data_IF_142176780368
#
_entry.id   IF_142176780368
#
_cell.length_a   1.000
_cell.length_b   1.000
_cell.length_c   1.000
_cell.angle_alpha   90.00
_cell.angle_beta   90.00
_cell.angle_gamma   90.00
#
_symmetry.space_group_name_H-M   'P 1'
#
loop_
_entity.id
_entity.type
_entity.pdbx_description
1 polymer ?
#
# COMPACT_ATOMS: atom_id res chain seq x y z
N UNK A 1 25.48 -14.53 47.38
CA UNK A 1 26.16 -14.73 46.08
C UNK A 1 27.09 -16.00 45.61
N UNK A 2 26.39 -16.25 44.89
CA UNK A 2 26.47 -17.76 43.94
C UNK A 2 27.56 -17.43 42.98
N UNK A 3 28.63 -17.85 43.20
CA UNK A 3 29.35 -17.96 41.51
C UNK A 3 28.89 -18.21 40.30
N UNK A 4 27.49 -18.80 40.10
CA UNK A 4 26.34 -17.73 38.92
C UNK A 4 26.60 -16.66 38.52
N UNK A 5 26.07 -15.92 39.91
CA UNK A 5 25.85 -14.24 40.23
C UNK A 5 27.02 -13.44 39.80
N UNK A 6 28.20 -14.00 40.57
CA UNK A 6 29.69 -13.01 40.49
C UNK A 6 30.08 -13.28 38.60
N UNK A 7 28.77 -14.24 38.04
CA UNK A 7 29.87 -14.42 36.35
C UNK A 7 28.62 -13.60 35.51
N UNK A 8 27.50 -13.30 35.94
CA UNK A 8 26.55 -12.38 35.62
C UNK A 8 27.31 -11.24 35.78
N UNK A 9 27.17 -10.81 36.69
CA UNK A 9 27.85 -9.18 37.04
C UNK A 9 28.61 -9.01 36.24
N UNK A 10 29.71 -10.05 36.12
CA UNK A 10 30.78 -9.98 35.34
C UNK A 10 30.97 -9.53 33.85
N UNK A 11 29.66 -10.22 32.85
CA UNK A 11 29.11 -10.50 31.93
C UNK A 11 28.42 -8.70 31.60
N UNK A 12 27.30 -8.52 32.31
CA UNK A 12 26.62 -7.46 32.72
C UNK A 12 27.63 -6.03 32.49
N UNK A 13 28.87 -5.84 33.37
CA UNK A 13 30.00 -5.12 33.38
C UNK A 13 30.47 -4.83 32.35
N UNK A 14 31.04 -6.60 31.54
CA UNK A 14 31.40 -6.27 30.28
C UNK A 14 30.74 -6.05 28.90
N UNK A 15 29.27 -6.41 29.17
CA UNK A 15 28.86 -5.27 28.51
C UNK A 15 28.51 -3.77 28.37
N UNK A 16 27.91 -3.55 29.19
CA UNK A 16 28.02 -2.36 29.65
C UNK A 16 29.08 -1.28 29.37
N UNK A 17 30.43 -1.88 29.69
CA UNK A 17 31.77 -1.19 28.95
C UNK A 17 31.94 -1.17 27.62
N UNK A 18 31.54 -2.32 27.11
CA UNK A 18 31.69 -1.97 25.45
C UNK A 18 30.31 -1.51 24.96
N UNK A 19 29.23 -1.31 25.52
CA UNK A 19 28.66 0.28 25.47
C UNK A 19 29.09 1.33 25.01
N UNK A 20 29.58 1.71 26.01
CA UNK A 20 30.22 2.60 26.96
C UNK A 20 31.38 3.03 25.78
N UNK A 21 32.35 2.25 25.63
CA UNK A 21 33.48 2.41 24.28
C UNK A 21 33.06 2.69 22.92
N UNK A 22 31.99 2.00 23.00
CA UNK A 22 31.42 2.54 21.10
C UNK A 22 30.53 3.77 21.63
N UNK A 23 29.75 4.32 22.68
CA UNK A 23 29.70 5.63 22.69
C UNK A 23 30.99 6.39 22.63
N UNK A 24 31.68 6.39 23.42
CA UNK A 24 32.83 7.45 23.14
C UNK A 24 33.78 7.07 22.18
N UNK A 25 33.32 6.83 20.93
CA UNK A 25 33.88 6.33 19.78
C UNK A 25 32.83 7.69 18.76
N UNK A 26 31.88 7.34 19.26
CA UNK A 26 30.65 8.49 18.69
C UNK A 26 31.05 9.58 19.10
N UNK A 27 31.48 9.91 20.40
CA UNK A 27 31.45 11.47 20.80
C UNK A 27 33.16 12.19 20.75
N UNK A 28 33.60 11.69 19.64
CA UNK A 28 34.65 12.49 19.36
C UNK A 28 33.83 13.64 18.61
N UNK A 29 33.52 14.83 19.60
CA UNK A 29 33.16 16.34 19.17
C UNK A 29 33.29 16.63 17.82
N UNK A 30 31.98 17.02 17.00
CA UNK A 30 32.10 17.87 15.93
C UNK A 30 32.99 19.07 15.89
N UNK A 31 34.46 19.22 15.93
CA UNK A 31 35.10 20.45 15.71
C UNK A 31 33.75 21.39 15.34
N UNK A 32 33.49 22.87 16.06
CA UNK A 32 32.81 23.63 15.87
C UNK A 32 33.58 24.11 14.56
N UNK A 33 32.04 23.74 13.62
CA UNK A 33 32.42 24.50 12.14
C UNK A 33 32.98 25.39 12.33
N UNK A 34 34.43 25.79 11.14
CA UNK A 34 34.83 27.24 11.04
C UNK A 34 34.35 28.15 10.27
N UNK A 35 34.12 29.23 10.40
CA UNK A 35 32.98 30.30 10.09
C UNK A 35 33.07 29.60 8.30
N UNK A 36 32.40 29.76 7.83
CA UNK A 36 32.15 29.74 6.68
C UNK A 36 33.41 30.75 5.79
N UNK A 37 34.53 30.26 5.31
CA UNK A 37 34.88 31.11 4.42
C UNK A 37 34.35 31.45 3.10
N UNK A 38 33.20 32.80 2.93
CA UNK A 38 32.55 32.61 1.64
C UNK A 38 33.30 33.01 0.65
N UNK A 39 34.39 32.43 0.71
CA UNK A 39 35.26 33.14 -0.83
C UNK A 39 34.81 32.56 -1.83
N UNK A 40 34.18 33.19 -1.95
CA UNK A 40 33.20 33.33 -3.87
C UNK A 40 31.88 32.18 -4.24
N UNK A 41 32.28 31.39 -3.51
CA UNK A 41 30.78 30.26 -3.98
C UNK A 41 29.98 30.75 -3.38
N UNK A 42 29.33 31.75 -4.85
CA UNK A 42 27.47 32.14 -4.45
C UNK A 42 27.37 31.56 -6.01
N UNK A 43 26.10 30.97 -5.50
CA UNK A 43 25.41 30.08 -6.42
C UNK A 43 25.91 28.14 -7.16
N UNK A 44 25.86 27.58 -6.27
CA UNK A 44 25.52 25.84 -6.58
C UNK A 44 25.51 25.12 -5.53
N UNK A 45 24.59 25.39 -4.88
CA UNK A 45 23.77 24.24 -3.82
C UNK A 45 22.66 23.67 -5.05
N UNK A 46 23.04 22.97 -5.91
CA UNK A 46 22.60 22.12 -6.31
C UNK A 46 21.76 21.19 -5.29
N UNK A 47 20.55 21.34 -5.64
CA UNK A 47 19.47 20.79 -4.75
C UNK A 47 20.11 19.39 -5.29
N UNK A 48 20.44 18.25 -4.58
CA UNK A 48 20.91 16.74 -4.54
C UNK A 48 19.59 16.30 -4.47
N UNK A 49 19.18 16.23 -6.11
CA UNK A 49 18.06 15.11 -6.62
C UNK A 49 18.81 14.06 -7.40
N UNK A 50 19.34 13.10 -6.23
CA UNK A 50 19.32 11.76 -7.19
C UNK A 50 18.85 11.87 -8.47
N UNK A 51 19.07 12.61 -9.84
CA UNK A 51 19.03 12.72 -11.29
C UNK A 51 18.89 11.34 -11.52
N UNK A 52 18.10 10.48 -11.16
CA UNK A 52 17.36 9.29 -11.79
C UNK A 52 17.34 9.27 -13.54
N UNK A 53 18.47 8.42 -13.54
CA UNK A 53 18.93 7.97 -14.98
C UNK A 53 17.10 8.23 -15.75
N UNK A 54 16.26 7.63 -14.96
CA UNK A 54 14.96 6.90 -15.82
C UNK A 54 13.59 8.15 -15.32
N UNK A 55 13.09 8.58 -16.65
CA UNK A 55 11.71 8.74 -16.13
C UNK A 55 10.65 8.72 -15.35
N UNK A 56 9.76 9.40 -15.21
CA UNK A 56 8.72 8.66 -14.23
C UNK A 56 7.81 7.35 -15.10
N UNK A 57 7.78 7.72 -16.27
CA UNK A 57 6.99 6.80 -17.39
C UNK A 57 7.67 5.32 -17.65
N UNK A 58 9.12 5.69 -17.60
CA UNK A 58 9.76 4.37 -17.84
C UNK A 58 10.23 4.18 -16.68
N UNK A 59 10.31 4.37 -15.34
CA UNK A 59 9.83 3.28 -14.32
C UNK A 59 8.60 2.84 -13.92
N UNK A 60 7.34 3.38 -14.25
CA UNK A 60 6.03 2.73 -14.01
C UNK A 60 6.21 1.71 -14.89
N UNK A 61 7.08 1.70 -16.46
CA UNK A 61 6.87 0.62 -17.19
C UNK A 61 7.47 -0.52 -17.30
N UNK A 62 8.65 -0.25 -16.21
CA UNK A 62 9.23 -1.52 -15.97
C UNK A 62 8.63 -1.85 -14.56
N UNK A 63 7.98 -1.18 -13.43
CA UNK A 63 7.43 -2.01 -12.59
C UNK A 63 6.18 -2.74 -13.04
N UNK A 64 5.65 -2.38 -13.96
CA UNK A 64 4.34 -3.02 -14.87
C UNK A 64 4.93 -4.27 -15.51
N UNK A 65 5.89 -4.17 -16.10
CA UNK A 65 6.83 -5.60 -16.50
C UNK A 65 7.53 -6.54 -15.69
N UNK A 66 7.77 -5.63 -14.41
CA UNK A 66 8.07 -6.88 -13.06
C UNK A 66 6.61 -7.44 -12.88
N UNK A 67 6.15 -6.88 -12.76
CA UNK A 67 4.54 -6.98 -12.06
C UNK A 67 4.20 -8.51 -13.02
N UNK A 68 3.66 -7.86 -14.33
CA UNK A 68 3.40 -9.51 -15.45
C UNK A 68 4.46 -10.34 -15.26
N UNK A 69 5.72 -10.34 -14.63
CA UNK A 69 6.62 -11.01 -14.60
C UNK A 69 6.30 -11.85 -13.04
N UNK A 70 5.22 -11.73 -12.43
CA UNK A 70 4.88 -11.92 -11.08
C UNK A 70 6.33 -11.82 -9.93
N UNK A 71 7.12 -10.43 -10.14
CA UNK A 71 8.14 -10.12 -9.40
C UNK A 71 7.67 -9.00 -8.35
N UNK A 72 6.39 -9.27 -7.95
CA UNK A 72 5.80 -7.90 -6.68
C UNK A 72 7.03 -6.99 -6.06
N UNK A 73 7.95 -7.88 -5.58
CA UNK A 73 8.82 -7.15 -4.91
C UNK A 73 9.56 -5.99 -5.95
N UNK A 74 10.25 -6.76 -6.33
CA UNK A 74 10.45 -5.99 -7.86
C UNK A 74 9.70 -4.70 -8.05
N UNK A 75 8.79 -4.70 -8.56
CA UNK A 75 7.22 -3.57 -9.16
C UNK A 75 7.67 -3.00 -7.81
N UNK A 76 7.78 -3.32 -6.61
CA UNK A 76 7.50 -2.40 -5.30
C UNK A 76 8.59 -1.43 -5.30
N UNK A 77 9.58 -2.26 -5.36
CA UNK A 77 10.91 -1.33 -5.40
C UNK A 77 11.26 -0.15 -6.83
N UNK A 78 10.89 -0.78 -7.70
CA UNK A 78 10.79 0.14 -8.94
C UNK A 78 9.66 1.55 -8.59
N UNK A 79 8.25 1.26 -8.12
CA UNK A 79 7.75 2.29 -7.73
C UNK A 79 8.10 2.91 -6.76
N UNK A 80 8.56 2.30 -5.47
CA UNK A 80 9.27 3.39 -4.63
C UNK A 80 10.03 4.51 -5.19
N UNK A 81 11.35 3.94 -6.20
CA UNK A 81 11.51 4.98 -6.96
C UNK A 81 11.34 5.99 -7.82
N UNK A 82 9.88 5.32 -8.57
CA UNK A 82 9.07 6.21 -8.94
C UNK A 82 8.48 7.24 -8.05
N UNK A 83 7.76 7.22 -6.67
CA UNK A 83 7.26 8.05 -6.07
C UNK A 83 8.33 9.18 -5.28
N UNK A 84 9.77 8.58 -5.19
CA UNK A 84 11.27 9.41 -5.01
C UNK A 84 10.98 10.69 -5.79
N UNK A 85 10.60 9.90 -7.14
CA UNK A 85 11.04 11.13 -8.32
C UNK A 85 9.84 12.18 -8.75
N UNK A 86 8.67 11.67 -7.98
CA UNK A 86 7.17 12.26 -8.36
C UNK A 86 6.72 11.99 -6.78
N UNK A 87 7.17 12.49 -5.95
CA UNK A 87 6.07 12.10 -4.46
C UNK A 87 4.35 12.12 -4.45
N UNK A 88 3.71 11.81 -4.02
CA UNK A 88 1.87 11.86 -4.35
C UNK A 88 1.94 11.96 -5.27
N UNK A 89 2.41 11.39 -6.59
CA UNK A 89 1.76 11.15 -7.78
C UNK A 89 0.91 9.66 -7.82
N UNK A 90 -0.28 10.00 -7.71
CA UNK A 90 -2.15 9.30 -7.22
C UNK A 90 -1.74 8.10 -8.19
N UNK A 91 -1.06 8.01 -9.65
CA UNK A 91 -0.91 6.60 -10.48
C UNK A 91 0.08 5.97 -9.96
N UNK A 92 1.28 6.42 -9.23
CA UNK A 92 2.28 5.41 -8.73
C UNK A 92 2.19 5.09 -6.91
N UNK A 93 0.85 6.26 -6.23
CA UNK A 93 0.72 5.31 -5.25
C UNK A 93 -0.46 4.36 -5.28
N UNK A 94 -1.50 4.30 -6.23
CA UNK A 94 -2.51 3.53 -6.47
C UNK A 94 -1.59 1.92 -6.88
N UNK A 95 -0.57 2.33 -7.74
CA UNK A 95 0.05 0.81 -7.92
C UNK A 95 1.02 0.34 -6.90
N UNK A 96 1.29 1.02 -6.33
CA UNK A 96 1.82 0.79 -4.88
C UNK A 96 0.92 -0.27 -3.61
N UNK A 97 -0.01 0.82 -3.60
CA UNK A 97 -0.92 0.04 -2.96
C UNK A 97 -1.69 -1.73 -3.69
N UNK A 98 -1.68 -1.47 -4.72
CA UNK A 98 -2.21 -2.83 -5.37
C UNK A 98 -1.28 -3.70 -5.27
N UNK A 99 -0.33 -3.67 -5.75
CA UNK A 99 1.04 -4.02 -5.24
C UNK A 99 0.96 -5.02 -3.71
N UNK A 100 0.73 -4.14 -2.49
CA UNK A 100 0.32 -4.48 -1.38
C UNK A 100 -0.67 -5.27 -1.02
N UNK A 101 -1.51 -4.94 -1.45
CA UNK A 101 -2.64 -5.72 -1.57
C UNK A 101 -2.76 -7.08 -2.37
N UNK A 102 -2.00 -7.18 -3.12
CA UNK A 102 -1.75 -8.47 -4.24
C UNK A 102 -0.45 -9.50 -2.82
N UNK A 103 0.42 -8.91 -2.55
CA UNK A 103 1.05 -9.59 -0.98
C UNK A 103 -0.21 -9.75 -0.16
N UNK A 104 -1.14 -9.17 0.26
CA UNK A 104 -1.82 -9.28 1.75
C UNK A 104 -1.44 -8.38 2.80
N UNK A 105 -0.81 -7.80 2.10
CA UNK A 105 -0.50 -6.55 3.07
C UNK A 105 -1.70 -5.25 2.87
N UNK A 106 -2.58 -5.83 3.19
CA UNK A 106 -3.36 -4.80 3.32
C UNK A 106 -3.81 -3.43 3.90
N UNK A 107 -3.01 -3.14 5.28
CA UNK A 107 -2.68 -2.55 5.62
C UNK A 107 -2.17 -1.20 4.73
N UNK A 108 -1.10 -1.90 4.66
CA UNK A 108 0.08 -0.88 3.72
C UNK A 108 -0.68 -0.70 2.21
N UNK A 109 -1.42 -0.94 1.97
CA UNK A 109 -1.83 -0.78 0.85
C UNK A 109 -3.00 0.14 1.16
N UNK A 110 -3.89 0.09 1.72
CA UNK A 110 -4.69 1.50 2.40
C UNK A 110 -3.64 2.79 2.68
N UNK A 111 -2.50 2.53 3.45
CA UNK A 111 -2.21 4.07 3.34
C UNK A 111 -0.91 4.38 2.01
N UNK A 112 -1.17 3.64 1.04
CA UNK A 112 -0.10 4.06 -0.30
C UNK A 112 -1.86 4.98 -0.52
N UNK A 113 -3.06 4.11 -0.57
CA UNK A 113 -3.98 4.72 -1.12
C UNK A 113 -4.43 6.18 -0.54
N UNK A 114 -4.30 6.15 0.60
CA UNK A 114 -4.61 7.14 1.08
C UNK A 114 -3.71 8.67 1.21
N UNK A 115 -2.60 8.40 0.53
CA UNK A 115 -1.57 9.10 0.21
C UNK A 115 -1.98 9.60 -1.37
N UNK A 116 -2.33 7.99 -2.15
CA UNK A 116 -2.76 8.82 -3.25
C UNK A 116 -3.95 9.72 -3.80
N UNK A 117 -4.95 9.81 -3.28
CA UNK A 117 -6.09 10.55 -2.82
C UNK A 117 -5.59 11.97 -2.32
N UNK A 118 -4.29 12.20 -1.55
CA UNK A 118 -3.87 13.75 -1.47
C UNK A 118 -3.84 13.84 -2.96
N UNK A 119 -3.24 13.57 -3.90
CA UNK A 119 -2.90 13.96 -5.53
C UNK A 119 -4.30 13.70 -6.29
N UNK A 120 -5.13 13.11 -5.99
CA UNK A 120 -6.65 12.86 -6.62
C UNK A 120 -7.84 11.94 -5.78
N UNK A 121 -7.97 13.29 -5.16
CA UNK A 121 -9.51 13.07 -4.29
C UNK A 121 -10.52 12.31 -5.29
N UNK A 122 -10.90 12.43 -6.19
CA UNK A 122 -11.70 11.58 -6.99
C UNK A 122 -11.52 10.49 -7.62
N UNK A 123 -10.92 9.92 -7.82
CA UNK A 123 -10.43 8.29 -8.60
C UNK A 123 -11.36 6.91 -7.49
N UNK A 124 -11.90 6.79 -8.14
CA UNK A 124 -13.10 5.69 -7.93
C UNK A 124 -12.14 4.31 -7.76
N UNK A 125 -11.05 3.87 -8.39
CA UNK A 125 -10.08 2.64 -8.48
C UNK A 125 -9.76 2.75 -7.14
N UNK A 126 -9.50 3.89 -6.21
CA UNK A 126 -8.57 3.85 -5.32
C UNK A 126 -9.62 3.49 -4.26
N UNK A 127 -10.97 3.92 -4.19
CA UNK A 127 -11.79 4.17 -3.46
C UNK A 127 -11.78 2.34 -3.65
N UNK A 128 -12.16 1.76 -4.72
CA UNK A 128 -12.64 0.37 -4.73
C UNK A 128 -11.10 -0.70 -4.15
N UNK A 129 -10.08 -0.19 -4.34
CA UNK A 129 -9.40 -0.90 -4.05
C UNK A 129 -8.73 -0.80 -2.25
N UNK A 130 -9.45 0.30 -1.67
CA UNK A 130 -9.40 0.48 -0.49
C UNK A 130 -10.18 -0.55 0.64
N UNK A 131 -11.55 -0.37 -0.88
CA UNK A 131 -12.94 -1.72 -0.41
C UNK A 131 -12.72 -3.07 0.32
N UNK A 132 -11.59 -3.58 -1.13
CA UNK A 132 -11.23 -4.66 -1.43
C UNK A 132 -10.63 -5.05 -0.42
N UNK A 133 -9.27 -4.15 -0.02
CA UNK A 133 -8.49 -3.78 1.38
C UNK A 133 -8.82 -4.56 2.68
N UNK A 134 -10.10 -2.98 2.85
CA UNK A 134 -11.03 -3.44 4.41
C UNK A 134 -11.75 -4.64 4.31
N UNK A 135 -12.34 -5.03 3.24
CA UNK A 135 -12.87 -6.63 3.12
C UNK A 135 -11.96 -7.39 3.54
N UNK A 136 -10.86 -7.95 3.44
CA UNK A 136 -9.99 -8.53 3.10
C UNK A 136 -9.41 -8.58 4.67
N UNK A 137 -9.32 -6.98 5.83
CA UNK A 137 -9.22 -7.35 6.99
C UNK A 137 -10.20 -7.58 7.58
N UNK A 138 -11.36 -8.02 7.32
CA UNK A 138 -12.90 -8.49 7.84
C UNK A 138 -13.42 -7.22 8.22
N UNK A 139 -13.35 -5.60 8.11
CA UNK A 139 -13.38 -4.84 8.48
C UNK A 139 -14.57 -4.17 7.32
N UNK A 140 -16.04 -4.82 7.41
CA UNK A 140 -17.20 -4.63 6.66
C UNK A 140 -17.38 -3.46 6.62
N UNK A 141 -17.48 -3.01 7.57
CA UNK A 141 -18.07 -1.25 7.46
C UNK A 141 -17.72 -0.07 6.66
N UNK A 142 -15.66 -0.95 6.90
CA UNK A 142 -14.94 0.48 6.07
C UNK A 142 -15.01 0.24 4.83
N UNK A 143 -15.06 -1.37 4.43
CA UNK A 143 -15.61 -1.94 2.65
C UNK A 143 -16.32 -0.87 2.50
N UNK A 144 -17.56 -1.20 2.88
CA UNK A 144 -19.12 -1.01 2.68
C UNK A 144 -18.82 0.79 2.52
N UNK A 145 -18.42 1.52 3.21
CA UNK A 145 -18.78 2.82 2.67
C UNK A 145 -17.60 3.20 1.86
N UNK A 146 -16.06 2.78 1.99
CA UNK A 146 -15.27 2.83 0.69
C UNK A 146 -15.61 2.73 -0.91
N UNK A 147 -17.03 1.33 -0.56
CA UNK A 147 -17.38 0.76 -2.31
C UNK A 147 -18.37 1.81 -2.64
N UNK A 148 -19.01 2.15 -1.42
CA UNK A 148 -20.57 3.17 -2.05
C UNK A 148 -19.89 4.18 -3.09
N UNK A 149 -18.67 5.09 -2.11
CA UNK A 149 -17.65 6.09 -3.05
C UNK A 149 -17.43 5.93 -4.11
N UNK A 150 -17.03 4.60 -4.30
CA UNK A 150 -16.43 4.18 -5.54
C UNK A 150 -17.69 4.34 -6.99
N UNK A 151 -18.88 3.81 -6.37
CA UNK A 151 -20.26 3.64 -6.72
C UNK A 151 -21.01 5.03 -7.33
N UNK A 152 -20.64 6.19 -6.29
CA UNK A 152 -20.94 7.83 -6.07
C UNK A 152 -20.14 8.37 -7.23
N UNK A 153 -18.71 7.58 -7.55
CA UNK A 153 -17.69 8.72 -8.94
C UNK A 153 -18.46 7.95 -10.21
N UNK A 154 -18.60 6.71 -10.10
CA UNK A 154 -18.74 5.90 -11.18
C UNK A 154 -19.55 4.72 -10.97
N UNK A 155 -20.90 4.99 -11.55
CA UNK A 155 -22.26 4.10 -11.16
C UNK A 155 -22.10 2.82 -12.14
N UNK A 156 -21.78 2.60 -13.23
CA UNK A 156 -22.06 1.58 -14.08
C UNK A 156 -20.89 1.17 -14.18
N UNK A 157 -19.95 0.92 -13.70
CA UNK A 157 -18.59 -0.39 -13.49
C UNK A 157 -18.88 -1.61 -13.07
N UNK A 158 -18.62 -2.85 -13.40
CA UNK A 158 -19.45 -3.66 -13.25
C UNK A 158 -18.51 -4.29 -12.26
N UNK A 159 -17.10 -4.63 -12.15
CA UNK A 159 -16.37 -4.60 -11.18
C UNK A 159 -16.49 -3.78 -9.55
N UNK A 160 -17.05 -2.82 -9.07
CA UNK A 160 -17.79 -2.01 -8.59
C UNK A 160 -19.12 -2.78 -7.54
N UNK A 161 -19.71 -3.16 -8.89
CA UNK A 161 -21.27 -3.62 -8.49
C UNK A 161 -20.73 -5.11 -7.93
N UNK A 162 -19.45 -5.78 -8.52
CA UNK A 162 -19.14 -6.98 -7.98
C UNK A 162 -18.27 -7.29 -6.85
N UNK A 163 -17.80 -6.04 -6.66
CA UNK A 163 -16.93 -6.13 -5.06
C UNK A 163 -18.21 -5.67 -4.09
N UNK A 164 -19.08 -4.90 -4.16
CA UNK A 164 -20.32 -4.23 -3.64
C UNK A 164 -21.42 -5.81 -2.74
N UNK A 165 -21.42 -6.50 -4.57
CA UNK A 165 -21.59 -7.78 -3.60
C UNK A 165 -21.54 -8.88 -3.12
N UNK A 166 -19.81 -8.97 -3.19
CA UNK A 166 -19.01 -9.53 -2.36
C UNK A 166 -18.53 -9.44 -1.04
N UNK A 167 -18.73 -7.68 -0.69
CA UNK A 167 -18.90 -7.37 0.50
C UNK A 167 -20.41 -7.29 1.21
N UNK A 168 -21.42 -7.45 0.77
CA UNK A 168 -23.11 -7.57 1.09
C UNK A 168 -23.02 -9.06 1.67
N UNK A 169 -22.60 -9.58 0.63
CA UNK A 169 -22.40 -11.56 1.13
C UNK A 169 -21.44 -11.84 2.74
N UNK A 170 -20.35 -11.08 2.83
CA UNK A 170 -19.86 -11.23 3.74
C UNK A 170 -20.68 -10.81 5.17
N UNK A 171 -21.27 -9.57 4.74
CA UNK A 171 -22.73 -8.82 5.46
C UNK A 171 -24.04 -9.69 5.79
N UNK A 172 -23.96 -10.67 5.41
CA UNK A 172 -24.89 -11.66 5.46
C UNK A 172 -26.10 -11.18 4.80
N UNK A 173 -26.13 -10.14 3.89
CA UNK A 173 -27.44 -9.34 2.81
C UNK A 173 -27.69 -10.47 1.63
N UNK A 174 -27.79 -11.34 1.95
CA UNK A 174 -28.01 -12.24 0.53
C UNK A 174 -28.52 -11.88 -0.79
N UNK A 175 -29.73 -11.09 -0.15
CA UNK A 175 -30.75 -10.98 -1.41
C UNK A 175 -30.12 -9.78 -1.97
N UNK A 176 -29.41 -8.49 -1.38
CA UNK A 176 -28.82 -7.47 -1.95
C UNK A 176 -27.87 -7.50 -2.89
N UNK A 177 -26.50 -8.89 -2.43
CA UNK A 177 -25.51 -8.97 -3.13
C UNK A 177 -26.29 -9.80 -3.95
N UNK A 178 -27.38 -10.76 -4.53
CA UNK A 178 -27.94 -11.23 -5.74
C UNK A 178 -28.28 -10.17 -6.60
N UNK A 179 -28.37 -8.86 -5.69
CA UNK A 179 -29.42 -7.52 -6.96
C UNK A 179 -27.95 -6.81 -7.44
N UNK A 180 -26.90 -7.20 -6.68
CA UNK A 180 -25.71 -6.02 -7.39
C UNK A 180 -24.65 -7.24 -8.39
N UNK A 181 -25.17 -8.73 -8.13
CA UNK A 181 -24.57 -9.46 -9.31
C UNK A 181 -25.01 -9.47 -10.01
N UNK A 182 -26.30 -9.58 -10.49
CA UNK A 182 -27.11 -9.10 -11.24
C UNK A 182 -26.96 -8.15 -12.43
N UNK A 183 -26.35 -6.98 -11.83
CA UNK A 183 -26.35 -5.68 -12.19
C UNK A 183 -25.00 -5.13 -12.69
N UNK A 184 -23.91 -6.21 -11.87
CA UNK A 184 -22.35 -6.48 -12.64
C UNK A 184 -22.57 -7.29 -13.96
N UNK A 185 -23.58 -8.66 -14.17
CA UNK A 185 -24.14 -8.84 -15.01
C UNK A 185 -24.58 -8.32 -16.50
N UNK A 186 -25.65 -7.68 -15.85
CA UNK A 186 -26.30 -6.96 -16.63
C UNK A 186 -25.32 -5.71 -17.59
N UNK A 187 -24.49 -5.27 -17.26
CA UNK A 187 -23.24 -4.12 -17.27
C UNK A 187 -22.19 -5.00 -18.22
N UNK A 188 -21.66 -6.21 -17.93
CA UNK A 188 -20.72 -7.26 -18.14
C UNK A 188 -21.11 -8.07 -18.41
N UNK A 189 -21.40 -9.03 -19.40
CA UNK A 189 -22.44 -10.52 -19.28
C UNK A 189 -21.23 -11.32 -18.85
N UNK A 190 -19.41 -10.85 -19.51
CA UNK A 190 -18.56 -11.87 -19.73
C UNK A 190 -17.57 -12.05 -18.44
N UNK A 191 -18.35 -11.97 -17.27
CA UNK A 191 -17.83 -11.17 -15.86
C UNK A 191 -18.07 -13.32 -15.32
N UNK A 192 -17.25 -14.17 -15.57
CA UNK A 192 -17.38 -15.52 -15.35
C UNK A 192 -17.74 -15.64 -13.62
N UNK A 193 -16.87 -14.98 -12.54
CA UNK A 193 -16.76 -14.71 -11.26
C UNK A 193 -18.51 -14.38 -10.44
N UNK A 194 -19.29 -13.04 -11.10
CA UNK A 194 -20.13 -13.04 -11.26
C UNK A 194 -21.52 -13.81 -11.19
N UNK A 195 -20.50 -14.70 -12.13
CA UNK A 195 -22.32 -15.76 -12.65
C UNK A 195 -21.64 -17.08 -11.48
N UNK A 196 -20.34 -17.21 -11.06
CA UNK A 196 -20.32 -18.39 -10.12
C UNK A 196 -20.78 -17.75 -9.21
N UNK A 197 -20.87 -16.73 -8.49
CA UNK A 197 -21.07 -16.38 -7.41
C UNK A 197 -22.48 -16.63 -6.90
N UNK A 198 -23.19 -15.73 -8.17
CA UNK A 198 -24.82 -15.55 -8.02
C UNK A 198 -25.36 -17.09 -8.34
N UNK A 199 -24.63 -17.91 -9.02
CA UNK A 199 -25.40 -19.60 -9.22
C UNK A 199 -25.33 -19.95 -7.83
N UNK A 200 -24.16 -19.92 -7.10
CA UNK A 200 -23.80 -20.59 -5.72
C UNK A 200 -24.69 -19.83 -4.87
N UNK A 201 -25.08 -18.72 -4.77
CA UNK A 201 -26.44 -18.10 -4.18
C UNK A 201 -27.42 -18.55 -3.97
N UNK A 202 -28.18 -18.63 -5.43
CA UNK A 202 -29.41 -19.13 -5.88
C UNK A 202 -29.47 -20.13 -6.04
N UNK A 203 -28.90 -21.37 -5.90
CA UNK A 203 -28.81 -22.90 -4.99
C UNK A 203 -29.17 -22.98 -3.57
N UNK A 204 -28.44 -22.20 -2.81
CA UNK A 204 -28.68 -22.54 -1.15
C UNK A 204 -29.67 -21.87 -1.22
N UNK A 205 -30.86 -20.62 -2.06
CA UNK A 205 -31.61 -20.27 -1.56
C UNK A 205 -32.70 -21.38 -2.32
N UNK A 206 -32.77 -22.33 -2.85
CA UNK A 206 -34.13 -23.45 -2.97
C UNK A 206 -33.65 -24.59 -2.04
N UNK A 207 -32.79 -24.69 -1.38
CA UNK A 207 -32.55 -26.17 -0.29
C UNK A 207 -33.28 -25.52 1.02
N UNK A 208 -33.61 -24.59 1.57
CA UNK A 208 -34.33 -24.15 2.87
C UNK A 208 -35.94 -23.57 2.32
#
# INVERSE_FOLDING_TARGET
MTLFQLILFGFTAYFAYQVYKHIQTLEETPSKPKPFDDGGIQNDIQEFTPKTIYTLSELIAQADEAYEKGSLDKALMILREANYVKPFDAEVLYKIGFIHYKKGAYQDAIEALEDALKGDENDPAIYSLMASSYRAMGNLPQASKMIRKALELEKENPIYHFNYANILQDLGHKEDAILEYKKTLQIDPSLQEAQKELEKLQGQNNEA
#
